data_IF_471905364902
#
_entry.id   IF_471905364902
#
_cell.length_a   1.000
_cell.length_b   1.000
_cell.length_c   1.000
_cell.angle_alpha   90.00
_cell.angle_beta   90.00
_cell.angle_gamma   90.00
#
_symmetry.space_group_name_H-M   'P 1'
#
loop_
_entity.id
_entity.type
_entity.pdbx_description
1 polymer ?
#
# COMPACT_ATOMS: atom_id res chain seq x y z
N UNK A 1 31.65 23.20 -24.27
CA UNK A 1 30.09 23.43 -24.74
C UNK A 1 29.20 23.86 -23.93
N UNK A 2 28.68 24.99 -24.21
CA UNK A 2 27.93 25.78 -23.52
C UNK A 2 27.15 25.22 -22.60
N UNK A 3 27.18 25.89 -21.28
CA UNK A 3 26.23 26.19 -20.19
C UNK A 3 25.05 26.84 -21.22
N UNK A 4 23.79 25.41 -20.65
CA UNK A 4 22.53 25.83 -21.61
C UNK A 4 21.17 26.01 -20.23
N UNK A 5 21.78 27.08 -20.27
CA UNK A 5 20.64 27.69 -18.91
C UNK A 5 19.62 27.06 -18.45
N UNK A 6 19.33 26.58 -17.69
CA UNK A 6 18.27 26.57 -16.81
C UNK A 6 17.74 27.25 -16.33
N UNK A 7 17.25 28.28 -17.40
CA UNK A 7 16.24 29.43 -17.23
C UNK A 7 14.99 28.92 -16.98
N UNK A 8 14.67 28.92 -15.97
CA UNK A 8 12.94 28.57 -15.68
C UNK A 8 12.13 29.66 -16.37
N UNK A 9 12.02 28.95 -17.47
CA UNK A 9 10.64 29.47 -18.48
C UNK A 9 9.21 29.89 -17.76
N UNK A 10 8.88 31.03 -17.05
CA UNK A 10 7.84 31.44 -16.56
C UNK A 10 6.57 31.73 -17.31
N UNK A 11 6.67 31.15 -18.72
CA UNK A 11 5.49 31.35 -19.80
C UNK A 11 4.72 30.37 -19.75
N UNK A 12 3.71 30.19 -19.90
CA UNK A 12 2.28 29.26 -19.93
C UNK A 12 2.78 28.34 -20.94
N UNK A 13 2.92 27.17 -21.24
CA UNK A 13 3.04 26.18 -22.03
C UNK A 13 1.85 26.21 -23.52
N UNK A 14 2.36 26.41 -24.64
CA UNK A 14 1.68 26.22 -25.72
C UNK A 14 1.09 25.37 -26.15
N UNK A 15 -0.56 25.25 -26.47
CA UNK A 15 -1.14 24.02 -26.85
C UNK A 15 -0.74 23.38 -27.62
N UNK A 16 -0.02 23.80 -28.71
CA UNK A 16 0.80 22.77 -29.75
C UNK A 16 2.17 22.21 -28.76
N UNK A 17 2.69 22.72 -27.88
CA UNK A 17 3.82 22.30 -27.15
C UNK A 17 3.31 21.28 -26.49
N UNK A 18 1.78 21.62 -25.30
CA UNK A 18 1.60 20.59 -24.25
C UNK A 18 0.98 19.33 -25.28
N UNK A 19 0.90 19.30 -26.66
CA UNK A 19 0.14 18.02 -27.55
C UNK A 19 1.93 17.24 -27.66
N UNK A 20 2.52 18.21 -27.89
CA UNK A 20 4.03 17.58 -28.83
C UNK A 20 4.38 16.58 -27.62
N UNK A 21 4.44 17.13 -26.21
CA UNK A 21 4.77 16.87 -25.15
C UNK A 21 4.36 15.18 -24.85
N UNK A 22 2.50 15.48 -24.66
CA UNK A 22 1.95 14.17 -24.49
C UNK A 22 1.95 12.99 -26.04
N UNK A 23 2.17 13.26 -27.06
CA UNK A 23 3.07 12.54 -28.11
C UNK A 23 3.89 12.19 -27.67
N UNK A 24 4.93 12.87 -27.08
CA UNK A 24 6.58 12.07 -26.64
C UNK A 24 6.32 11.41 -25.44
N UNK A 25 5.01 10.81 -25.04
CA UNK A 25 4.80 10.30 -23.43
C UNK A 25 5.40 10.75 -22.57
N UNK A 26 5.44 12.59 -22.74
CA UNK A 26 6.05 13.18 -21.14
C UNK A 26 5.16 13.66 -20.30
N UNK A 27 4.31 12.43 -19.64
CA UNK A 27 3.06 12.51 -18.72
C UNK A 27 3.97 12.78 -17.70
N UNK A 28 3.12 14.17 -17.13
CA UNK A 28 3.82 14.37 -15.61
C UNK A 28 3.24 13.45 -14.12
N UNK A 29 4.63 12.73 -14.23
CA UNK A 29 4.38 11.81 -12.98
C UNK A 29 5.08 12.29 -11.83
N UNK A 30 3.33 12.86 -11.04
CA UNK A 30 3.67 13.64 -9.68
C UNK A 30 4.13 12.36 -9.06
N UNK A 31 5.27 12.67 -7.81
CA UNK A 31 5.54 11.65 -6.86
C UNK A 31 4.70 11.73 -6.03
N UNK A 32 4.07 13.18 -5.49
CA UNK A 32 3.13 13.82 -4.36
C UNK A 32 1.87 12.64 -4.93
N UNK A 33 1.09 13.25 -5.61
CA UNK A 33 -0.17 12.17 -6.11
C UNK A 33 -0.46 10.48 -5.95
N UNK A 34 1.08 10.10 -6.15
CA UNK A 34 1.42 9.07 -6.04
C UNK A 34 1.43 8.51 -4.23
N UNK A 35 2.08 9.09 -3.50
CA UNK A 35 2.05 9.23 -2.30
C UNK A 35 0.81 9.40 -1.19
N UNK A 36 0.22 10.70 -1.90
CA UNK A 36 -1.38 11.34 -1.18
C UNK A 36 -2.43 9.86 -2.05
N UNK A 37 -2.19 8.93 -2.87
CA UNK A 37 -3.16 7.92 -3.77
C UNK A 37 -3.03 6.75 -2.17
N UNK A 38 -1.93 6.06 -1.76
CA UNK A 38 -1.61 5.57 -1.01
C UNK A 38 -1.62 5.94 -0.04
N UNK A 39 -1.57 6.91 1.15
CA UNK A 39 -2.10 7.45 2.20
C UNK A 39 -3.76 7.54 2.17
N UNK A 40 -4.35 7.70 1.42
CA UNK A 40 -6.36 8.02 0.73
C UNK A 40 -6.53 6.43 1.21
N UNK A 41 -5.99 5.67 0.06
CA UNK A 41 -6.11 4.47 0.09
C UNK A 41 -6.08 3.43 1.50
N UNK A 42 -5.20 3.92 1.87
CA UNK A 42 -4.81 3.02 3.65
C UNK A 42 -5.80 3.50 4.54
N UNK A 43 -5.92 5.14 4.63
CA UNK A 43 -6.97 5.37 5.03
C UNK A 43 -7.99 4.57 5.21
N UNK A 44 -8.85 4.72 3.84
CA UNK A 44 -10.22 4.23 3.90
C UNK A 44 -10.26 3.17 3.97
N UNK A 45 -8.89 2.13 3.72
CA UNK A 45 -8.94 0.60 3.85
C UNK A 45 -8.92 0.31 5.41
N UNK A 46 -8.40 1.14 6.67
CA UNK A 46 -8.12 1.63 7.75
C UNK A 46 -9.74 1.64 8.48
N UNK A 47 -10.68 2.64 7.72
CA UNK A 47 -11.76 2.97 8.10
C UNK A 47 -12.50 1.60 8.01
N UNK A 48 -12.78 1.07 7.15
CA UNK A 48 -13.46 0.35 6.69
C UNK A 48 -13.44 -1.16 7.50
N UNK A 49 -12.16 -1.59 7.57
CA UNK A 49 -11.13 -3.14 7.58
C UNK A 49 -10.76 -3.08 9.17
N UNK A 50 -10.78 -1.71 9.64
CA UNK A 50 -9.84 -1.58 11.17
C UNK A 50 -10.77 -2.01 12.44
N UNK A 51 -12.22 -1.89 12.30
CA UNK A 51 -12.73 -2.77 13.90
C UNK A 51 -12.66 -4.18 14.12
N UNK A 52 -12.94 -4.94 12.56
CA UNK A 52 -12.42 -6.23 12.07
C UNK A 52 -11.13 -6.35 12.88
N UNK A 53 -10.31 -5.81 12.14
CA UNK A 53 -9.03 -6.34 12.73
C UNK A 53 -8.39 -5.95 13.72
N UNK A 54 -8.92 -4.87 14.50
CA UNK A 54 -8.70 -4.53 16.06
C UNK A 54 -9.70 -5.87 17.09
N UNK A 55 -10.89 -6.41 16.72
CA UNK A 55 -11.01 -7.24 17.53
C UNK A 55 -10.66 -8.50 17.14
N UNK A 56 -10.32 -8.76 16.11
CA UNK A 56 -9.44 -10.00 15.28
C UNK A 56 -7.77 -10.01 16.12
N UNK A 57 -7.70 -9.22 16.42
CA UNK A 57 -6.38 -8.72 17.07
C UNK A 57 -6.90 -8.83 18.92
N UNK A 58 -7.72 -8.76 19.22
CA UNK A 58 -7.44 -8.78 20.77
C UNK A 58 -8.21 -9.90 20.94
N UNK A 59 -8.69 -10.75 19.69
CA UNK A 59 -9.25 -12.22 20.31
C UNK A 59 -8.06 -13.23 20.17
N UNK A 60 -6.88 -12.73 19.21
CA UNK A 60 -6.10 -13.76 19.19
C UNK A 60 -5.17 -13.07 20.44
N UNK A 61 -5.15 -12.44 20.57
CA UNK A 61 -4.50 -11.84 22.04
C UNK A 61 -5.14 -12.99 23.22
N UNK A 62 -6.20 -12.70 23.60
CA UNK A 62 -6.99 -13.40 24.87
C UNK A 62 -6.57 -15.07 24.34
N UNK A 63 -6.73 -15.12 23.33
CA UNK A 63 -6.39 -16.63 23.09
C UNK A 63 -5.24 -16.96 23.26
N UNK A 64 -4.15 -16.23 23.35
CA UNK A 64 -2.53 -16.53 23.38
C UNK A 64 -2.16 -16.37 25.15
N UNK A 65 -3.54 -15.49 25.54
CA UNK A 65 -2.32 -15.34 27.16
C UNK A 65 -3.30 -16.26 28.12
N UNK A 66 -4.46 -16.77 27.70
CA UNK A 66 -5.33 -17.70 28.14
C UNK A 66 -4.68 -18.84 27.52
N UNK A 67 -3.46 -19.56 28.61
CA UNK A 67 -3.04 -21.18 28.28
C UNK A 67 -3.21 -21.98 29.29
N UNK A 68 -4.40 -22.88 28.66
CA UNK A 68 -5.32 -24.12 29.41
C UNK A 68 -3.94 -25.23 29.86
N UNK A 69 -3.99 -25.45 30.86
CA UNK A 69 -3.09 -26.49 31.50
C UNK A 69 -3.13 -27.80 30.67
N UNK A 70 -3.53 -27.81 29.54
CA UNK A 70 -3.43 -29.01 29.12
C UNK A 70 -2.22 -28.49 27.81
N UNK A 71 -2.32 -27.35 27.13
CA UNK A 71 -1.31 -26.99 26.59
C UNK A 71 0.16 -26.48 27.41
N UNK A 72 -0.09 -26.78 28.87
CA UNK A 72 1.45 -26.45 29.40
C UNK A 72 2.27 -28.03 29.55
N UNK A 73 2.04 -29.51 29.19
CA UNK A 73 2.42 -30.48 29.47
C UNK A 73 2.69 -30.89 28.10
N UNK A 74 2.48 -30.49 27.06
CA UNK A 74 2.29 -30.62 25.80
C UNK A 74 2.66 -29.80 24.79
N UNK A 75 4.35 -29.66 24.60
CA UNK A 75 4.99 -28.82 23.14
C UNK A 75 4.59 -29.14 22.28
N UNK A 76 3.88 -30.14 21.70
CA UNK A 76 3.93 -30.53 20.51
C UNK A 76 2.33 -29.42 20.03
N UNK A 77 1.38 -29.45 21.05
CA UNK A 77 0.08 -29.05 21.03
C UNK A 77 0.10 -27.34 21.06
N UNK A 78 1.37 -26.78 21.70
CA UNK A 78 1.52 -25.92 22.33
C UNK A 78 2.32 -24.84 20.75
N UNK A 79 2.97 -25.72 19.83
CA UNK A 79 3.91 -25.38 18.67
C UNK A 79 2.75 -24.93 17.45
N UNK A 80 1.90 -25.74 17.55
CA UNK A 80 0.45 -25.97 16.53
C UNK A 80 -0.21 -24.70 16.65
N UNK A 81 -0.48 -24.59 18.52
CA UNK A 81 -1.53 -23.49 18.59
C UNK A 81 -0.87 -21.95 18.42
N UNK A 82 0.45 -22.15 18.47
CA UNK A 82 1.36 -20.86 17.96
C UNK A 82 0.96 -20.33 16.40
N UNK A 83 1.59 -21.74 15.85
CA UNK A 83 1.46 -21.64 14.03
C UNK A 83 0.00 -21.17 13.83
N UNK A 84 -0.92 -21.73 14.24
CA UNK A 84 -2.16 -21.46 14.21
C UNK A 84 -2.87 -19.90 14.42
N UNK A 85 -2.64 -19.24 15.61
CA UNK A 85 -2.44 -17.93 15.73
C UNK A 85 -1.95 -17.24 15.11
N UNK A 86 -0.74 -17.33 14.28
CA UNK A 86 0.43 -16.10 13.96
C UNK A 86 -0.65 -16.58 12.35
N UNK A 87 -0.91 -17.50 11.63
CA UNK A 87 -1.85 -17.70 10.34
C UNK A 87 -2.73 -16.67 10.44
N UNK A 88 -3.98 -17.11 11.73
CA UNK A 88 -4.63 -16.19 11.67
C UNK A 88 -4.77 -14.67 11.82
N UNK A 89 -3.60 -14.10 12.27
CA UNK A 89 -3.21 -12.51 12.13
C UNK A 89 -2.16 -12.38 10.80
N UNK A 90 -1.81 -13.12 10.44
CA UNK A 90 -1.51 -12.78 9.20
C UNK A 90 -2.78 -12.73 8.08
N UNK A 91 -3.54 -13.60 7.98
CA UNK A 91 -5.27 -13.32 7.15
C UNK A 91 -5.86 -12.42 7.68
N UNK A 92 -5.67 -11.93 8.95
CA UNK A 92 -6.58 -10.94 9.11
C UNK A 92 -5.66 -9.53 9.13
N UNK A 93 -4.71 -9.55 8.79
CA UNK A 93 -4.26 -8.34 8.15
C UNK A 93 -3.89 -7.90 6.70
N UNK A 94 -4.43 -9.42 6.44
CA UNK A 94 -4.10 -9.55 4.47
C UNK A 94 -4.70 -8.65 3.75
N UNK A 95 -5.82 -8.29 4.21
CA UNK A 95 -6.84 -7.94 3.27
C UNK A 95 -6.83 -6.26 3.14
N UNK A 96 -6.15 -5.81 4.32
CA UNK A 96 -5.46 -4.34 4.22
C UNK A 96 -4.24 -4.16 3.32
N UNK A 97 -3.36 -5.17 3.62
CA UNK A 97 -2.33 -4.82 2.53
C UNK A 97 -2.39 -5.24 0.81
N UNK A 98 -3.26 -6.55 0.97
CA UNK A 98 -3.45 -6.54 -1.01
C UNK A 98 -4.31 -5.25 -1.30
N UNK A 99 -5.26 -4.46 -0.76
CA UNK A 99 -5.71 -3.06 -0.83
C UNK A 99 -4.45 -2.24 -1.04
N UNK A 100 -3.18 -1.87 -0.26
CA UNK A 100 -2.26 -1.04 -0.06
C UNK A 100 -0.96 -1.33 -1.50
N UNK A 101 -0.92 -2.59 -1.95
CA UNK A 101 -0.80 -3.56 -2.50
C UNK A 101 -0.62 -2.61 -4.02
N UNK A 102 -2.41 -3.36 -4.33
CA UNK A 102 -3.01 -2.92 -5.01
C UNK A 102 -2.89 -1.48 -5.73
N UNK A 103 -2.86 -0.42 -4.87
CA UNK A 103 -3.24 0.75 -4.85
C UNK A 103 -1.50 1.07 -5.15
N UNK A 104 -0.64 0.48 -4.66
CA UNK A 104 0.82 0.92 -4.76
C UNK A 104 0.96 0.53 -6.32
N UNK A 105 0.62 -0.36 -6.81
CA UNK A 105 0.86 -0.45 -8.15
C UNK A 105 0.16 0.03 -9.34
N UNK A 106 -1.25 0.42 -8.92
CA UNK A 106 -2.05 1.04 -10.09
C UNK A 106 -1.81 2.40 -9.55
N UNK A 107 -1.60 3.26 -8.53
CA UNK A 107 -1.41 4.45 -8.74
C UNK A 107 -0.35 5.34 -9.48
N UNK A 108 0.72 4.81 -9.72
CA UNK A 108 2.10 5.13 -10.97
C UNK A 108 1.14 4.71 -12.39
N UNK A 109 1.03 3.55 -12.72
CA UNK A 109 0.42 2.64 -14.23
C UNK A 109 -0.85 4.34 -14.27
N UNK A 110 -1.89 4.77 -13.41
CA UNK A 110 -2.94 5.50 -14.34
C UNK A 110 -2.40 6.83 -14.04
N UNK A 111 -1.71 7.32 -13.01
CA UNK A 111 -1.14 8.35 -13.49
C UNK A 111 0.00 9.22 -13.95
N UNK A 112 0.50 7.98 -14.43
CA UNK A 112 1.95 8.00 -15.53
C UNK A 112 1.58 7.76 -16.91
N UNK A 113 0.56 6.79 -17.14
CA UNK A 113 0.40 6.37 -18.81
C UNK A 113 0.86 5.35 -18.66
N UNK A 114 0.31 4.47 -19.14
CA UNK A 114 1.25 2.98 -19.65
C UNK A 114 1.83 3.35 -20.95
N UNK A 115 2.99 3.80 -20.86
CA UNK A 115 4.27 3.49 -21.53
C UNK A 115 5.17 2.10 -21.27
N UNK A 116 4.34 1.44 -22.53
CA UNK A 116 5.91 0.34 -22.84
C UNK A 116 6.87 1.13 -23.16
N UNK A 117 7.90 1.18 -23.39
CA UNK A 117 8.87 1.81 -23.76
C UNK A 117 9.38 0.45 -24.93
#
# INVERSE_FOLDING_TARGET
>A
MADEQFQEKTEQATPKRIKDAREKGQIPRSKELNAASILIAASASLFFLGDGMAQGIAKILQQGLSLPRSLLFDSTLLSGQLAKMIWSGLLLVAPFLVVCLVVAIAAPTLLGGWSFS
#
